data_IF_549813141471
#
_entry.id   IF_549813141471
#
_cell.length_a   1.000
_cell.length_b   1.000
_cell.length_c   1.000
_cell.angle_alpha   90.00
_cell.angle_beta   90.00
_cell.angle_gamma   90.00
#
_symmetry.space_group_name_H-M   'P 1'
#
loop_
_entity.id
_entity.type
_entity.pdbx_description
1 polymer ?
#
# COMPACT_ATOMS: atom_id res chain seq x y z
N UNK A 1 -2.73 10.31 33.70
CA UNK A 1 -2.76 10.32 32.15
C UNK A 1 -2.63 9.38 31.19
N UNK A 2 -3.65 8.43 31.48
CA UNK A 2 -4.33 7.69 31.01
C UNK A 2 -5.52 7.43 30.32
N UNK A 3 -6.46 7.95 30.85
CA UNK A 3 -8.04 8.44 30.41
C UNK A 3 -8.31 8.97 28.76
N UNK A 4 -7.49 10.41 28.65
CA UNK A 4 -7.30 10.89 28.03
C UNK A 4 -6.85 10.27 26.27
N UNK A 5 -5.87 9.00 26.63
CA UNK A 5 -5.18 8.38 25.59
C UNK A 5 -6.45 6.82 25.31
N UNK A 6 -7.45 6.23 26.34
CA UNK A 6 -8.54 5.37 25.95
C UNK A 6 -9.78 6.02 25.16
N UNK A 7 -9.84 7.35 25.87
CA UNK A 7 -11.05 8.03 25.04
C UNK A 7 -10.26 8.02 23.33
N UNK A 8 -9.27 8.62 23.32
CA UNK A 8 -8.95 8.80 21.68
C UNK A 8 -8.88 7.17 21.23
N UNK A 9 -8.17 6.15 21.58
CA UNK A 9 -8.21 4.85 20.93
C UNK A 9 -9.39 4.06 20.94
N UNK A 10 -10.69 4.68 21.36
CA UNK A 10 -12.29 4.09 21.38
C UNK A 10 -12.30 5.25 19.98
N UNK A 11 -12.43 6.16 20.09
CA UNK A 11 -12.50 6.86 18.33
C UNK A 11 -12.07 6.33 17.50
N UNK A 12 -10.60 6.21 17.50
CA UNK A 12 -10.05 5.32 16.49
C UNK A 12 -10.80 4.03 16.41
N UNK A 13 -10.76 3.26 16.98
CA UNK A 13 -11.23 1.83 17.10
C UNK A 13 -13.07 1.78 16.35
N UNK A 14 -13.66 2.54 16.69
CA UNK A 14 -14.85 3.25 15.88
C UNK A 14 -14.71 3.90 14.60
N UNK A 15 -13.89 4.85 14.09
CA UNK A 15 -13.41 5.00 12.84
C UNK A 15 -13.14 3.67 11.87
N UNK A 16 -12.27 2.85 12.31
CA UNK A 16 -11.84 1.67 12.12
C UNK A 16 -13.29 0.83 11.28
N UNK A 17 -13.98 0.56 12.37
CA UNK A 17 -15.41 -0.33 12.10
C UNK A 17 -16.19 0.52 10.73
N UNK A 18 -16.12 1.93 10.63
CA UNK A 18 -16.91 2.52 9.74
C UNK A 18 -15.85 2.24 8.17
N UNK A 19 -14.64 2.12 8.33
CA UNK A 19 -13.75 1.74 7.19
C UNK A 19 -13.68 0.23 7.12
N UNK A 20 -14.24 -0.41 8.06
CA UNK A 20 -14.44 -1.64 7.45
C UNK A 20 -15.85 -1.73 6.80
N UNK A 21 -16.69 -0.99 6.98
CA UNK A 21 -18.35 -0.93 6.74
C UNK A 21 -18.15 -0.78 5.09
N UNK A 22 -16.95 0.27 5.07
CA UNK A 22 -16.96 1.57 3.54
C UNK A 22 -16.11 0.11 2.60
N UNK A 23 -15.16 -0.81 3.13
CA UNK A 23 -14.68 -2.12 2.14
C UNK A 23 -15.51 -3.15 2.13
N UNK A 24 -16.28 -3.59 2.96
CA UNK A 24 -17.94 -4.35 2.69
C UNK A 24 -18.68 -3.35 1.58
N UNK A 25 -18.79 -2.92 2.09
CA UNK A 25 -19.61 -1.92 0.96
C UNK A 25 -18.90 -1.80 -0.64
N UNK A 26 -17.66 -1.62 -0.90
CA UNK A 26 -16.69 -1.27 -1.64
C UNK A 26 -16.71 -3.08 -2.54
N UNK A 27 -16.83 -4.31 -1.97
CA UNK A 27 -16.54 -5.63 -2.22
C UNK A 27 -17.97 -5.99 -2.72
N UNK A 28 -19.27 -5.43 -2.46
CA UNK A 28 -20.52 -5.56 -2.73
C UNK A 28 -20.61 -4.89 -4.19
N UNK A 29 -20.71 -3.61 -4.33
CA UNK A 29 -20.24 -2.30 -5.16
C UNK A 29 -19.87 -3.22 -6.39
N UNK A 30 -18.41 -3.72 -6.22
CA UNK A 30 -17.36 -4.96 -7.00
C UNK A 30 -18.10 -5.80 -7.58
N UNK A 31 -19.04 -7.12 -6.91
CA UNK A 31 -19.50 -8.21 -7.22
C UNK A 31 -20.63 -7.77 -7.64
N UNK A 32 -21.39 -6.51 -7.60
CA UNK A 32 -22.82 -6.10 -8.05
C UNK A 32 -22.03 -5.71 -9.66
N UNK A 33 -21.34 -5.01 -9.73
CA UNK A 33 -20.68 -4.55 -11.17
C UNK A 33 -20.41 -5.94 -12.18
N UNK A 34 -19.84 -6.73 -11.27
CA UNK A 34 -19.43 -7.88 -12.45
C UNK A 34 -20.40 -8.33 -12.72
N UNK A 35 -21.49 -9.11 -11.99
CA UNK A 35 -22.71 -9.36 -11.97
C UNK A 35 -24.03 -8.95 -12.84
N UNK A 36 -23.89 -7.65 -13.09
CA UNK A 36 -24.70 -6.57 -13.79
C UNK A 36 -23.63 -6.69 -15.33
N UNK A 37 -22.50 -6.49 -14.82
CA UNK A 37 -22.28 -6.58 -16.39
C UNK A 37 -22.62 -8.36 -17.46
N UNK A 38 -22.56 -9.50 -16.37
CA UNK A 38 -23.05 -10.80 -17.28
C UNK A 38 -24.73 -10.22 -18.24
N UNK A 39 -25.24 -9.68 -17.35
CA UNK A 39 -26.38 -9.09 -17.94
C UNK A 39 -26.62 -7.93 -19.02
N UNK A 40 -25.12 -7.26 -19.33
CA UNK A 40 -25.23 -6.33 -20.06
C UNK A 40 -25.41 -5.01 -19.74
N UNK A 41 -26.10 -4.82 -18.23
CA UNK A 41 -26.10 -3.51 -17.80
C UNK A 41 -24.81 -3.01 -17.22
N UNK A 42 -24.08 -2.67 -17.28
CA UNK A 42 -23.03 -2.46 -15.86
C UNK A 42 -22.92 -1.12 -15.39
N UNK A 43 -22.57 -1.33 -14.47
CA UNK A 43 -22.47 -0.01 -13.40
C UNK A 43 -22.12 1.31 -13.73
N UNK A 44 -23.18 2.05 -14.55
CA UNK A 44 -22.35 3.78 -14.65
C UNK A 44 -22.07 4.63 -13.61
N UNK A 45 -20.58 4.73 -13.47
CA UNK A 45 -19.63 5.18 -12.66
C UNK A 45 -19.07 4.30 -11.52
N UNK A 46 -19.77 2.89 -11.19
CA UNK A 46 -19.10 2.29 -10.12
C UNK A 46 -17.45 2.18 -9.96
N UNK A 47 -16.41 2.41 -11.15
CA UNK A 47 -14.97 2.78 -10.32
C UNK A 47 -14.81 3.86 -9.40
N UNK A 48 -15.75 5.36 -10.15
CA UNK A 48 -15.46 6.36 -9.43
C UNK A 48 -15.93 6.19 -8.47
N UNK A 49 -17.28 5.34 -8.03
CA UNK A 49 -17.35 5.38 -6.58
C UNK A 49 -16.76 4.59 -6.03
N UNK A 50 -16.13 3.51 -6.82
CA UNK A 50 -15.05 2.35 -5.49
C UNK A 50 -14.01 3.41 -5.37
N UNK A 51 -13.06 4.17 -5.99
CA UNK A 51 -12.34 5.51 -5.88
C UNK A 51 -12.48 6.04 -4.72
N UNK A 52 -13.61 6.99 -4.72
CA UNK A 52 -14.32 7.80 -3.34
C UNK A 52 -13.93 7.02 -1.94
N UNK A 53 -14.89 5.79 -2.20
CA UNK A 53 -14.95 4.75 -0.75
C UNK A 53 -13.26 4.33 -0.61
N UNK A 54 -12.46 4.00 -1.76
CA UNK A 54 -11.04 3.63 -1.22
C UNK A 54 -10.49 5.07 -0.35
N UNK A 55 -10.64 5.65 -0.46
CA UNK A 55 -10.31 7.20 -0.07
C UNK A 55 -10.86 7.37 1.49
N UNK A 56 -11.82 6.94 1.47
CA UNK A 56 -12.37 6.66 2.98
C UNK A 56 -11.89 5.93 3.66
N UNK A 57 -11.48 4.52 3.18
CA UNK A 57 -11.12 3.37 3.58
C UNK A 57 -9.53 3.72 4.18
N UNK A 58 -8.93 4.13 3.36
CA UNK A 58 -7.72 4.74 3.29
C UNK A 58 -7.53 5.03 4.81
N UNK A 59 -8.04 6.94 4.51
CA UNK A 59 -7.87 7.54 5.61
C UNK A 59 -8.50 7.08 6.95
N UNK A 60 -9.31 6.38 6.87
CA UNK A 60 -10.22 6.26 8.34
C UNK A 60 -9.47 4.94 9.02
N UNK A 61 -9.27 4.04 8.14
CA UNK A 61 -8.14 2.85 8.27
C UNK A 61 -6.54 2.73 8.70
N UNK A 62 -6.07 3.93 8.44
CA UNK A 62 -4.63 4.09 8.23
C UNK A 62 -4.31 4.50 9.95
N UNK A 63 -5.71 5.67 10.10
CA UNK A 63 -5.10 5.71 11.81
C UNK A 63 -5.18 4.73 12.76
N UNK A 64 -5.98 3.54 12.57
CA UNK A 64 -5.96 2.37 13.43
C UNK A 64 -4.28 1.58 12.65
N UNK A 65 -4.42 1.33 11.68
CA UNK A 65 -3.22 0.85 11.64
C UNK A 65 -1.44 1.15 12.23
N UNK A 66 -1.67 2.41 12.24
CA UNK A 66 -0.60 3.08 12.73
C UNK A 66 -1.10 2.86 14.25
N UNK A 67 -1.95 3.10 14.88
CA UNK A 67 -1.92 2.93 15.87
C UNK A 67 -1.53 1.42 16.43
N UNK A 68 -2.00 0.40 15.75
CA UNK A 68 -1.54 -0.95 15.85
C UNK A 68 -0.18 -1.31 15.21
N UNK A 69 0.86 -0.25 15.23
CA UNK A 69 1.71 -0.54 15.00
C UNK A 69 2.14 -0.94 13.08
N UNK A 70 1.61 -0.62 12.31
CA UNK A 70 1.27 -0.96 10.91
C UNK A 70 2.93 -1.36 10.44
N UNK A 71 3.65 -1.08 10.40
CA UNK A 71 5.28 -1.40 10.05
C UNK A 71 5.91 -2.33 11.22
N UNK A 72 5.26 -2.85 12.28
CA UNK A 72 5.59 -3.46 13.52
C UNK A 72 5.61 -4.97 13.10
N UNK A 73 5.80 -5.13 11.82
CA UNK A 73 5.56 -6.59 11.99
C UNK A 73 6.67 -7.38 11.48
N UNK A 74 7.53 -6.73 10.31
CA UNK A 74 8.82 -7.04 10.73
C UNK A 74 10.12 -6.35 11.24
N UNK A 75 9.76 -5.83 12.31
CA UNK A 75 10.54 -5.10 13.70
C UNK A 75 10.03 -6.34 14.40
N UNK A 76 8.74 -6.68 14.71
CA UNK A 76 8.76 -7.59 15.86
C UNK A 76 9.48 -8.79 15.56
N UNK A 77 9.25 -9.57 14.66
CA UNK A 77 10.61 -10.86 14.44
C UNK A 77 11.80 -10.35 14.88
N UNK A 78 12.42 -9.35 14.16
CA UNK A 78 13.46 -9.08 14.44
C UNK A 78 14.49 -8.47 15.80
N UNK A 79 13.33 -7.94 16.53
CA UNK A 79 13.45 -7.88 18.24
C UNK A 79 13.28 -8.53 18.96
N UNK A 80 12.95 -9.71 18.67
CA UNK A 80 12.89 -11.14 19.74
C UNK A 80 14.36 -11.88 19.55
N UNK A 81 14.73 -11.58 18.59
CA UNK A 81 16.38 -12.10 18.24
C UNK A 81 18.02 -12.06 18.90
N UNK A 82 18.67 -12.46 19.56
CA UNK A 82 19.63 -11.70 19.87
C UNK A 82 20.80 -11.31 19.33
N UNK A 83 21.00 -10.33 20.04
CA UNK A 83 21.99 -9.01 19.32
C UNK A 83 23.33 -8.98 18.33
N UNK A 84 23.82 -10.56 18.08
CA UNK A 84 24.24 -10.90 17.24
C UNK A 84 23.69 -10.92 15.77
N UNK A 85 22.44 -11.85 15.82
CA UNK A 85 21.92 -12.37 14.71
C UNK A 85 20.84 -11.40 14.42
N UNK A 86 20.61 -10.23 14.74
CA UNK A 86 19.80 -9.06 14.27
C UNK A 86 20.50 -8.12 13.10
N UNK A 87 22.19 -8.58 12.97
CA UNK A 87 22.74 -7.11 12.03
C UNK A 87 22.28 -8.30 10.67
N UNK A 88 22.49 -9.72 10.52
CA UNK A 88 22.28 -10.69 9.73
C UNK A 88 20.52 -10.51 8.80
N UNK A 89 19.49 -10.68 9.74
CA UNK A 89 18.55 -10.55 9.24
C UNK A 89 17.92 -9.00 9.15
N UNK A 90 18.51 -8.09 9.42
CA UNK A 90 18.32 -6.60 8.72
C UNK A 90 18.94 -6.84 7.77
N UNK A 91 20.41 -6.96 7.00
CA UNK A 91 20.47 -7.32 6.49
C UNK A 91 20.18 -8.11 4.83
N UNK A 92 19.80 -9.20 5.34
CA UNK A 92 18.76 -9.75 4.09
C UNK A 92 17.30 -9.26 4.07
N UNK A 93 16.76 -8.70 4.99
CA UNK A 93 15.79 -8.12 4.79
C UNK A 93 15.30 -7.04 3.91
N UNK A 94 16.81 -5.98 4.26
CA UNK A 94 17.02 -5.11 2.76
C UNK A 94 17.35 -5.65 1.54
N UNK A 95 17.94 -6.99 1.73
CA UNK A 95 17.92 -7.63 0.41
C UNK A 95 16.42 -7.64 -0.37
N UNK A 96 15.94 -8.73 0.42
CA UNK A 96 14.75 -8.69 0.18
C UNK A 96 13.99 -8.09 -0.43
N UNK A 97 13.86 -6.97 0.54
CA UNK A 97 12.92 -5.78 0.47
C UNK A 97 13.59 -5.35 -1.60
N UNK A 98 14.51 -5.00 -1.66
CA UNK A 98 15.69 -4.53 -2.90
C UNK A 98 15.11 -5.41 -4.18
N UNK A 99 15.00 -6.48 -4.07
CA UNK A 99 14.55 -7.44 -4.86
C UNK A 99 13.13 -7.43 -5.41
N UNK A 100 12.27 -7.19 -4.27
CA UNK A 100 11.04 -6.81 -4.33
C UNK A 100 10.77 -5.89 -5.29
N UNK A 101 11.28 -4.32 -4.79
CA UNK A 101 11.08 -3.33 -5.34
C UNK A 101 11.88 -3.36 -7.22
N UNK A 102 13.04 -4.18 -7.41
CA UNK A 102 13.32 -4.44 -8.82
C UNK A 102 12.11 -5.06 -9.44
N UNK A 103 11.46 -6.25 -9.26
CA UNK A 103 10.18 -7.04 -9.72
C UNK A 103 9.72 -6.02 -10.20
N UNK A 104 8.94 -5.18 -9.04
CA UNK A 104 8.03 -4.37 -8.83
C UNK A 104 8.17 -2.90 -10.24
N UNK A 105 9.25 -2.46 -10.11
CA UNK A 105 9.79 -1.68 -11.56
C UNK A 105 9.95 -2.47 -12.60
N UNK A 106 10.73 -3.44 -12.65
CA UNK A 106 10.31 -4.31 -13.87
C UNK A 106 9.20 -4.60 -14.43
N UNK A 107 8.22 -5.08 -13.59
CA UNK A 107 7.01 -5.26 -14.11
C UNK A 107 5.95 -3.74 -14.56
N UNK A 108 6.60 -2.95 -13.42
CA UNK A 108 6.27 -1.56 -14.05
C UNK A 108 6.40 -1.07 -15.17
N UNK A 109 7.48 -1.17 -15.33
CA UNK A 109 8.14 -0.61 -16.41
C UNK A 109 7.72 -1.89 -18.09
N UNK A 110 7.31 -2.92 -17.95
CA UNK A 110 6.98 -3.55 -19.31
C UNK A 110 5.29 -2.97 -18.87
N UNK A 111 4.59 -3.15 -17.94
CA UNK A 111 2.98 -2.83 -18.11
C UNK A 111 2.94 -1.47 -18.64
N UNK A 112 3.79 -0.58 -18.10
CA UNK A 112 4.05 1.42 -18.49
C UNK A 112 4.46 0.92 -20.20
N UNK A 113 5.25 0.12 -21.01
CA UNK A 113 5.41 0.37 -21.71
C UNK A 113 4.57 -0.21 -23.47
N UNK A 114 3.36 -1.59 -22.26
CA UNK A 114 2.60 -1.86 -22.68
C UNK A 114 1.86 -1.27 -23.05
N UNK A 115 1.04 -0.51 -22.10
CA UNK A 115 0.02 0.23 -21.57
C UNK A 115 0.17 1.83 -22.94
N UNK A 116 1.59 2.06 -23.06
CA UNK A 116 1.69 3.46 -24.49
C UNK A 116 1.47 2.98 -25.06
N UNK A 117 2.01 1.56 -26.03
CA UNK A 117 1.88 1.18 -26.84
C UNK A 117 0.60 0.67 -27.30
N UNK A 118 0.01 -0.12 -26.69
CA UNK A 118 -1.50 -0.28 -26.84
C UNK A 118 -2.84 0.62 -26.77
N UNK A 119 -2.73 1.75 -25.98
CA UNK A 119 -3.60 2.76 -25.77
C UNK A 119 -5.04 1.64 -24.88
N UNK A 120 -3.78 1.44 -23.81
CA UNK A 120 -4.99 1.00 -22.69
C UNK A 120 -5.69 1.35 -22.46
N UNK A 121 -6.98 1.20 -22.34
CA UNK A 121 -8.20 2.14 -21.90
C UNK A 121 -8.76 1.13 -20.82
N UNK A 122 -9.37 1.62 -19.87
CA UNK A 122 -9.60 1.23 -18.94
C UNK A 122 -10.96 0.54 -19.39
N UNK A 123 -11.16 -0.69 -18.74
CA UNK A 123 -12.53 -1.51 -19.16
C UNK A 123 -14.05 -0.86 -18.48
N UNK A 124 -13.97 0.22 -18.32
CA UNK A 124 -14.62 0.98 -17.79
C UNK A 124 -15.74 1.81 -19.00
N UNK A 125 -17.11 2.62 -18.57
CA UNK A 125 -17.97 2.61 -19.25
C UNK A 125 -17.15 3.95 -20.01
N UNK A 126 -16.63 5.03 -19.06
CA UNK A 126 -15.71 6.06 -20.03
C UNK A 126 -13.97 5.45 -19.85
N UNK A 127 -13.22 5.18 -21.20
CA UNK A 127 -12.07 4.46 -21.43
C UNK A 127 -11.08 5.93 -20.95
N UNK A 128 -10.88 5.43 -19.71
CA UNK A 128 -9.57 6.19 -18.96
C UNK A 128 -7.94 5.44 -19.61
N UNK A 129 -7.28 6.68 -20.06
CA UNK A 129 -6.28 5.99 -19.92
C UNK A 129 -5.46 5.44 -18.68
N UNK A 130 -4.95 4.22 -19.10
CA UNK A 130 -4.14 3.54 -18.05
C UNK A 130 -2.60 4.09 -17.57
N UNK A 131 -2.60 4.76 -18.98
CA UNK A 131 -1.15 5.19 -18.82
C UNK A 131 0.01 5.36 -17.62
N UNK A 132 -0.47 7.28 -16.95
CA UNK A 132 -1.07 8.17 -16.01
C UNK A 132 -0.51 6.87 -15.03
N UNK A 133 -1.07 6.23 -14.51
CA UNK A 133 -1.05 5.35 -13.12
C UNK A 133 -0.12 4.51 -13.60
N UNK A 134 0.18 3.70 -14.46
CA UNK A 134 1.45 2.68 -14.78
C UNK A 134 2.44 3.58 -14.73
N UNK A 135 2.61 4.49 -15.54
CA UNK A 135 4.12 5.58 -14.90
C UNK A 135 4.16 5.90 -13.74
N UNK A 136 3.51 6.90 -13.49
CA UNK A 136 3.26 7.10 -11.81
C UNK A 136 4.20 5.54 -11.04
N UNK A 137 3.25 4.31 -10.81
CA UNK A 137 3.55 3.25 -9.87
C UNK A 137 5.18 2.85 -10.26
N UNK A 138 5.62 3.17 -11.85
CA UNK A 138 7.11 2.82 -12.21
C UNK A 138 7.76 3.70 -11.27
N UNK A 139 7.64 4.98 -11.40
CA UNK A 139 8.27 6.41 -10.84
C UNK A 139 8.76 6.11 -8.93
N UNK A 140 7.23 5.85 -8.72
CA UNK A 140 7.55 5.42 -6.91
C UNK A 140 8.26 4.58 -6.96
N UNK A 141 7.88 3.40 -7.89
CA UNK A 141 8.66 2.18 -7.07
C UNK A 141 10.24 2.65 -7.28
N UNK A 142 10.47 3.30 -8.51
CA UNK A 142 12.45 3.82 -8.66
C UNK A 142 12.58 4.58 -7.16
N UNK A 143 11.97 5.63 -6.91
CA UNK A 143 11.77 6.24 -5.74
C UNK A 143 12.65 5.83 -4.55
N UNK A 144 11.66 4.72 -4.30
CA UNK A 144 11.61 3.47 -2.97
C UNK A 144 13.12 2.54 -3.27
N UNK A 145 13.46 2.43 -4.61
CA UNK A 145 14.53 1.03 -4.56
C UNK A 145 15.59 2.33 -4.48
N UNK A 146 15.56 3.73 -4.41
CA UNK A 146 16.84 4.33 -4.44
C UNK A 146 16.92 4.76 -2.91
N UNK A 147 15.51 5.00 -2.20
CA UNK A 147 15.85 5.32 -0.65
C UNK A 147 15.66 4.40 -0.31
N UNK A 148 15.58 2.46 -0.50
CA UNK A 148 16.37 1.47 0.77
C UNK A 148 17.69 1.26 0.00
N UNK A 149 18.51 1.77 -1.30
CA UNK A 149 20.31 1.53 -1.32
C UNK A 149 20.90 2.84 -0.72
N UNK A 150 20.00 3.65 -0.50
CA UNK A 150 20.66 5.24 0.57
C UNK A 150 20.60 4.22 1.75
N UNK A 151 19.28 4.00 2.33
CA UNK A 151 19.30 3.26 3.85
C UNK A 151 20.71 2.13 3.65
N UNK A 152 20.80 0.70 2.84
CA UNK A 152 21.40 0.13 3.09
C UNK A 152 23.25 0.59 2.88
N UNK A 153 23.60 1.68 2.07
CA UNK A 153 24.88 2.49 2.43
C UNK A 153 24.96 2.85 3.87
N UNK A 154 24.12 3.49 4.22
CA UNK A 154 24.14 4.28 5.22
C UNK A 154 24.35 3.22 6.84
N UNK A 155 22.84 2.39 6.67
CA UNK A 155 23.62 1.08 7.57
C UNK A 155 25.02 0.67 7.27
N UNK A 156 25.97 0.32 6.22
CA UNK A 156 26.99 0.02 6.45
C UNK A 156 28.13 0.87 6.90
N UNK A 157 27.32 2.37 6.68
CA UNK A 157 28.31 3.68 7.42
C UNK A 157 28.54 3.75 8.93
N UNK A 158 27.74 2.87 9.47
CA UNK A 158 27.73 2.71 11.50
C UNK A 158 27.41 4.02 11.88
N UNK A 159 26.37 4.69 11.19
CA UNK A 159 25.18 5.54 11.58
C UNK A 159 23.89 4.76 12.20
N UNK A 160 23.79 4.80 13.26
CA UNK A 160 22.48 4.06 14.08
C UNK A 160 21.11 4.69 14.59
N UNK A 161 21.68 6.15 14.71
CA UNK A 161 20.99 6.96 15.61
C UNK A 161 19.34 7.34 14.64
N UNK A 162 18.96 7.21 14.05
CA UNK A 162 17.86 8.33 13.49
C UNK A 162 16.33 7.36 13.44
N UNK A 163 16.12 6.06 13.75
CA UNK A 163 14.96 5.32 14.05
C UNK A 163 14.13 4.95 15.05
N UNK A 164 14.75 5.03 16.21
CA UNK A 164 13.99 5.22 17.35
C UNK A 164 13.25 6.30 18.09
N UNK A 165 12.26 6.39 17.23
CA UNK A 165 10.97 7.25 17.81
C UNK A 165 9.94 6.89 17.23
#
# INVERSE_FOLDING_TARGET
>A
MSSKLAGFRRVVGALAVVACAFLFAMMLVIVADIVLRFFGMPIKAGLEIIELMMVCVVYLGFAFTQMKGGWVRMELLISRLPSARTWYTEYLNYILTVIFFIIVLWQGIILGWQSVRTQEMTFGIVPMPIYPARIALAIGAAFVLLEVIAELILHHGGRKEWLQK
#
